data_IF_534818018120
#
_entry.id   IF_534818018120
#
_cell.length_a   1.000
_cell.length_b   1.000
_cell.length_c   1.000
_cell.angle_alpha   90.00
_cell.angle_beta   90.00
_cell.angle_gamma   90.00
#
_symmetry.space_group_name_H-M   'P 1'
#
loop_
_entity.id
_entity.type
_entity.pdbx_description
1 polymer ?
#
# COMPACT_ATOMS: atom_id res chain seq x y z
N UNK A 1 -13.78 -5.93 10.28
CA UNK A 1 -14.29 -7.18 9.48
C UNK A 1 -13.89 -8.59 9.21
N UNK A 2 -12.90 -8.34 8.91
CA UNK A 2 -11.91 -9.34 8.43
C UNK A 2 -11.26 -9.97 9.32
N UNK A 3 -10.99 -9.44 10.74
CA UNK A 3 -10.51 -9.96 11.93
C UNK A 3 -11.14 -10.62 12.55
N UNK A 4 -12.16 -9.81 12.91
CA UNK A 4 -13.21 -10.43 13.95
C UNK A 4 -14.31 -11.66 13.26
N UNK A 5 -13.89 -12.02 11.85
CA UNK A 5 -14.89 -13.22 11.22
C UNK A 5 -13.62 -14.04 11.25
N UNK A 6 -12.31 -14.18 11.75
CA UNK A 6 -11.44 -15.38 12.01
C UNK A 6 -11.79 -15.99 13.37
N UNK A 7 -12.89 -15.37 13.88
CA UNK A 7 -12.66 -15.39 15.34
C UNK A 7 -14.22 -16.71 15.59
N UNK A 8 -14.11 -18.33 16.12
CA UNK A 8 -14.90 -19.33 15.51
C UNK A 8 -16.39 -19.10 16.65
N UNK A 9 -16.48 -18.17 17.54
CA UNK A 9 -17.45 -17.31 17.97
C UNK A 9 -18.38 -16.39 17.34
N UNK A 10 -17.53 -15.51 16.65
CA UNK A 10 -18.03 -14.56 15.71
C UNK A 10 -18.68 -15.69 14.03
N UNK A 11 -17.78 -16.18 13.75
CA UNK A 11 -17.78 -16.75 12.49
C UNK A 11 -18.90 -18.21 12.78
N UNK A 12 -19.31 -18.46 13.90
CA UNK A 12 -20.50 -19.61 14.21
C UNK A 12 -22.23 -18.30 13.73
N UNK A 13 -21.76 -17.51 14.83
CA UNK A 13 -23.38 -16.60 15.05
C UNK A 13 -23.82 -16.31 13.36
N UNK A 14 -22.67 -15.85 11.97
CA UNK A 14 -23.10 -15.18 10.82
C UNK A 14 -23.72 -16.42 9.90
N UNK A 15 -24.69 -16.26 9.38
CA UNK A 15 -24.96 -16.99 8.62
C UNK A 15 -23.66 -16.72 6.76
N UNK A 16 -23.25 -17.92 6.17
CA UNK A 16 -22.45 -17.46 5.40
C UNK A 16 -21.24 -17.07 5.73
N UNK A 17 -20.49 -17.11 6.75
CA UNK A 17 -19.39 -16.12 7.66
C UNK A 17 -18.12 -16.11 6.72
N UNK A 18 -18.10 -17.65 5.93
CA UNK A 18 -16.43 -17.19 4.97
C UNK A 18 -16.74 -16.96 3.80
N UNK A 19 -18.03 -16.75 3.30
CA UNK A 19 -18.57 -15.88 1.49
C UNK A 19 -18.24 -14.68 2.15
N UNK A 20 -18.76 -14.05 3.55
CA UNK A 20 -18.75 -12.41 4.47
C UNK A 20 -17.45 -12.69 3.84
N UNK A 21 -16.49 -13.07 4.70
CA UNK A 21 -14.99 -12.83 4.89
C UNK A 21 -14.26 -12.91 4.04
N UNK A 22 -14.31 -13.84 2.73
CA UNK A 22 -13.44 -13.78 1.54
C UNK A 22 -13.89 -12.43 0.61
N UNK A 23 -15.58 -11.45 0.71
CA UNK A 23 -15.59 -10.45 -0.46
C UNK A 23 -15.25 -9.29 0.89
N UNK A 24 -15.00 -9.56 1.71
CA UNK A 24 -14.50 -8.11 2.89
C UNK A 24 -13.40 -8.37 2.37
N UNK A 25 -12.27 -9.50 2.30
CA UNK A 25 -10.90 -9.48 2.22
C UNK A 25 -10.53 -9.19 1.01
N UNK A 26 -11.49 -9.46 -0.32
CA UNK A 26 -11.06 -8.98 -1.62
C UNK A 26 -11.34 -6.62 -1.53
N UNK A 27 -12.38 -6.48 -0.80
CA UNK A 27 -12.51 -5.12 -0.37
C UNK A 27 -11.38 -4.44 0.24
N UNK A 28 -11.07 -4.98 1.26
CA UNK A 28 -9.89 -4.73 2.18
C UNK A 28 -8.57 -4.15 1.64
N UNK A 29 -8.41 -5.46 1.12
CA UNK A 29 -7.17 -4.87 0.05
C UNK A 29 -7.30 -4.60 -1.08
N UNK A 30 -7.92 -4.06 -2.01
CA UNK A 30 -7.98 -3.22 -2.93
C UNK A 30 -8.49 -1.42 -2.53
N UNK A 31 -8.92 -1.60 -1.30
CA UNK A 31 -9.02 -0.05 -1.03
C UNK A 31 -7.67 0.30 0.46
N UNK A 32 -7.48 -0.81 1.33
CA UNK A 32 -6.39 -0.61 2.23
C UNK A 32 -5.09 -0.42 1.73
N UNK A 33 -4.84 -1.34 0.38
CA UNK A 33 -3.73 -0.72 -0.71
C UNK A 33 -3.48 -0.16 -1.89
N UNK A 34 -4.55 -1.02 -3.45
CA UNK A 34 -4.84 -0.19 -3.94
C UNK A 34 -4.83 1.44 -4.06
N UNK A 35 -6.19 1.51 -3.53
CA UNK A 35 -6.31 2.79 -3.63
C UNK A 35 -6.15 3.73 -2.71
N UNK A 36 -6.15 3.55 -1.49
CA UNK A 36 -4.85 4.22 -0.55
C UNK A 36 -3.63 4.98 -1.16
N UNK A 37 -3.10 4.09 -1.40
CA UNK A 37 -1.44 4.13 -1.62
C UNK A 37 -1.75 4.74 -3.02
N UNK A 38 -2.55 4.65 -4.26
CA UNK A 38 -2.36 5.20 -5.34
C UNK A 38 -2.84 6.99 -5.48
N UNK A 39 -3.41 6.90 -4.50
CA UNK A 39 -4.33 8.10 -3.77
C UNK A 39 -3.32 8.99 -3.37
N UNK A 40 -2.41 8.36 -2.26
CA UNK A 40 -1.16 9.42 -1.86
C UNK A 40 0.01 9.65 -2.88
N UNK A 41 0.30 8.77 -3.34
CA UNK A 41 0.62 9.51 -4.66
C UNK A 41 0.38 10.00 -5.45
N UNK A 42 -0.89 10.19 -5.65
CA UNK A 42 -1.50 11.12 -6.80
C UNK A 42 -1.67 12.45 -6.33
N UNK A 43 -1.72 12.25 -4.66
CA UNK A 43 -1.14 13.89 -4.26
C UNK A 43 0.14 14.65 -4.36
N UNK A 44 1.44 13.28 -4.44
CA UNK A 44 2.58 13.67 -4.36
C UNK A 44 2.70 14.06 -5.72
N UNK A 45 2.32 13.71 -6.56
CA UNK A 45 1.79 14.63 -8.19
C UNK A 45 1.58 15.89 -8.21
N UNK A 46 0.61 16.22 -7.84
CA UNK A 46 -0.10 18.16 -7.77
C UNK A 46 0.67 18.53 -6.44
N UNK A 47 1.67 18.23 -5.31
CA UNK A 47 1.79 18.88 -4.21
C UNK A 47 2.25 20.06 -5.02
N UNK A 48 3.36 20.13 -5.66
CA UNK A 48 4.23 21.67 -6.41
C UNK A 48 3.49 22.39 -7.45
N UNK A 49 2.07 21.49 -7.77
CA UNK A 49 1.15 22.44 -8.97
C UNK A 49 0.83 23.48 -8.44
N UNK A 50 1.54 24.84 -8.75
CA UNK A 50 1.00 26.23 -8.77
C UNK A 50 -0.36 26.53 -9.62
N UNK A 51 -0.85 25.67 -10.50
CA UNK A 51 -2.21 25.49 -11.45
C UNK A 51 -2.70 24.29 -11.60
N UNK A 52 -4.01 24.29 -11.00
CA UNK A 52 -4.11 22.48 -11.53
C UNK A 52 -5.09 22.96 -13.01
N UNK A 53 -5.09 22.36 -13.90
CA UNK A 53 -5.82 22.62 -14.93
C UNK A 53 -7.25 21.36 -14.72
N UNK A 54 -8.51 21.90 -15.56
CA UNK A 54 -9.69 21.17 -14.56
C UNK A 54 -9.76 19.56 -15.29
N UNK A 55 -8.54 19.25 -15.97
CA UNK A 55 -8.28 17.58 -15.72
C UNK A 55 -7.90 16.88 -14.73
N UNK A 56 -7.09 17.99 -13.73
CA UNK A 56 -6.55 17.20 -12.58
C UNK A 56 -8.22 17.44 -11.32
N UNK A 57 -8.71 18.25 -11.72
CA UNK A 57 -9.89 18.41 -11.04
C UNK A 57 -11.36 17.56 -11.28
N UNK A 58 -11.22 16.96 -12.19
CA UNK A 58 -11.88 15.84 -12.92
C UNK A 58 -11.66 14.60 -12.19
N UNK A 59 -10.29 13.65 -12.29
CA UNK A 59 -9.78 12.85 -11.87
C UNK A 59 -9.60 12.18 -10.45
N UNK A 60 -10.03 13.27 -9.95
CA UNK A 60 -10.23 12.78 -8.11
C UNK A 60 -11.82 12.20 -8.21
N UNK A 61 -12.82 12.56 -9.08
CA UNK A 61 -13.90 12.44 -8.94
C UNK A 61 -14.39 11.37 -9.46
N UNK A 62 -13.40 10.96 -10.67
CA UNK A 62 -13.24 9.57 -11.78
C UNK A 62 -12.56 8.13 -10.24
N UNK A 63 -11.69 9.31 -9.87
CA UNK A 63 -11.06 7.98 -8.84
C UNK A 63 -11.87 7.47 -7.89
N UNK A 64 -12.58 8.59 -7.32
CA UNK A 64 -14.05 7.98 -6.41
C UNK A 64 -15.28 7.87 -6.76
N UNK A 65 -15.60 7.46 -7.53
CA UNK A 65 -16.31 6.75 -8.45
C UNK A 65 -16.00 5.74 -8.69
N UNK A 66 -14.91 5.26 -9.33
CA UNK A 66 -13.94 3.89 -9.14
C UNK A 66 -14.49 3.23 -7.94
N UNK A 67 -13.82 3.74 -6.94
CA UNK A 67 -13.68 2.95 -5.75
C UNK A 67 -14.92 3.47 -4.77
N UNK A 68 -15.89 3.66 -5.17
CA UNK A 68 -17.28 2.97 -4.69
C UNK A 68 -17.83 2.24 -5.84
N UNK A 69 -17.36 1.98 -7.14
CA UNK A 69 -17.98 0.72 -7.60
C UNK A 69 -17.38 0.03 -7.14
N UNK A 70 -16.13 -0.33 -6.93
CA UNK A 70 -15.58 -1.75 -6.37
C UNK A 70 -16.41 -2.03 -5.05
N UNK A 71 -16.52 -0.85 -3.91
CA UNK A 71 -16.63 -1.09 -3.11
C UNK A 71 -18.51 -1.60 -3.06
N UNK A 72 -19.34 -1.23 -3.75
CA UNK A 72 -20.61 -1.27 -3.96
C UNK A 72 -20.67 -2.83 -4.33
N UNK A 73 -19.63 -3.17 -5.29
CA UNK A 73 -19.64 -4.44 -6.08
C UNK A 73 -19.88 -6.05 -4.87
N UNK A 74 -19.51 -5.84 -3.73
CA UNK A 74 -18.89 -6.80 -2.94
C UNK A 74 -20.98 -7.06 -2.61
N UNK A 75 -21.44 -6.40 -2.42
CA UNK A 75 -23.26 -6.69 -2.27
C UNK A 75 -23.49 -7.20 -3.61
N UNK A 76 -23.21 -7.32 -4.63
CA UNK A 76 -23.47 -8.42 -5.76
C UNK A 76 -23.82 -9.89 -5.37
N UNK A 77 -25.29 -10.51 -5.01
CA UNK A 77 -25.40 -11.86 -4.70
C UNK A 77 -24.39 -12.91 -5.84
N UNK A 78 -24.11 -13.96 -4.96
CA UNK A 78 -23.35 -15.11 -5.72
C UNK A 78 -22.02 -14.93 -7.03
N UNK A 79 -21.33 -13.80 -6.13
CA UNK A 79 -20.17 -13.55 -7.01
C UNK A 79 -18.99 -14.01 -6.93
N UNK A 80 -18.73 -14.65 -7.89
CA UNK A 80 -17.37 -15.79 -7.75
C UNK A 80 -15.93 -14.73 -6.95
N UNK A 81 -15.41 -15.06 -5.69
CA UNK A 81 -14.53 -14.47 -5.18
C UNK A 81 -12.72 -14.92 -5.58
N UNK A 82 -12.10 -14.06 -6.16
CA UNK A 82 -10.58 -14.30 -6.72
C UNK A 82 -9.57 -13.87 -5.93
N UNK A 83 -8.77 -14.75 -4.97
CA UNK A 83 -7.98 -13.84 -3.87
C UNK A 83 -6.89 -13.93 -4.44
N UNK A 84 -6.71 -13.76 -5.55
CA UNK A 84 -5.29 -13.31 -6.28
C UNK A 84 -4.46 -12.79 -5.82
N UNK A 85 -2.96 -13.00 -5.95
CA UNK A 85 -1.85 -11.94 -4.91
C UNK A 85 -2.20 -10.46 -5.57
N UNK A 86 -1.78 -9.45 -4.55
CA UNK A 86 -1.94 -8.10 -5.17
C UNK A 86 -3.20 -7.76 -5.18
N UNK A 87 -3.81 -7.68 -6.20
CA UNK A 87 -5.29 -7.40 -7.02
C UNK A 87 -6.10 -8.36 -6.72
N UNK A 88 -7.10 -8.80 -5.52
CA UNK A 88 -7.57 -9.91 -5.75
C UNK A 88 -8.95 -9.39 -6.17
N UNK A 89 -10.39 -9.96 -7.03
CA UNK A 89 -11.49 -9.96 -7.52
C UNK A 89 -12.44 -10.52 -7.26
N UNK A 90 -13.57 -9.52 -7.32
CA UNK A 90 -14.97 -9.49 -6.97
C UNK A 90 -15.38 -10.21 -8.28
N UNK A 91 -16.18 -11.60 -8.88
CA UNK A 91 -16.00 -11.44 -10.75
C UNK A 91 -17.37 -11.05 -11.30
N UNK A 92 -17.86 -9.58 -10.99
CA UNK A 92 -18.83 -8.79 -11.11
C UNK A 92 -18.16 -7.77 -12.87
N UNK A 93 -19.47 -7.33 -13.41
CA UNK A 93 -19.21 -6.21 -14.33
C UNK A 93 -18.60 -4.89 -13.63
N UNK A 94 -19.39 -4.66 -12.66
CA UNK A 94 -18.96 -3.25 -11.54
C UNK A 94 -17.62 -3.67 -11.15
N UNK A 95 -17.08 -4.52 -10.12
CA UNK A 95 -15.57 -4.55 -9.74
C UNK A 95 -14.87 -4.04 -10.70
N UNK A 96 -15.07 -5.14 -12.06
CA UNK A 96 -14.18 -5.02 -12.71
C UNK A 96 -13.95 -3.66 -13.45
N UNK A 97 -14.93 -3.05 -14.07
CA UNK A 97 -15.39 -1.71 -14.43
C UNK A 97 -14.88 -0.46 -13.32
N UNK A 98 -15.17 -0.81 -12.04
CA UNK A 98 -14.35 0.47 -10.82
C UNK A 98 -12.80 0.10 -11.05
N UNK A 99 -12.35 -1.29 -10.84
CA UNK A 99 -10.76 -1.36 -11.15
C UNK A 99 -10.47 -0.28 -12.35
N UNK A 100 -10.63 -0.89 -13.28
CA UNK A 100 -10.73 -0.38 -15.03
C UNK A 100 -10.53 1.07 -15.10
N UNK A 101 -11.85 1.84 -14.71
CA UNK A 101 -11.86 3.51 -14.05
C UNK A 101 -10.77 4.02 -13.52
N UNK A 102 -10.20 3.23 -12.03
CA UNK A 102 -9.15 3.49 -11.23
C UNK A 102 -7.76 3.46 -11.69
N UNK A 103 -7.63 2.64 -12.00
CA UNK A 103 -6.15 2.21 -13.38
C UNK A 103 -6.02 3.71 -14.23
N UNK A 104 -6.97 4.01 -15.14
CA UNK A 104 -7.21 4.52 -15.99
C UNK A 104 -6.92 5.99 -15.21
N UNK A 105 -7.52 6.43 -14.24
CA UNK A 105 -7.70 7.27 -13.53
C UNK A 105 -5.67 8.33 -13.27
N UNK A 106 -5.51 6.55 -12.59
CA UNK A 106 -3.88 6.93 -12.15
C UNK A 106 -2.97 7.03 -12.97
N UNK A 107 -3.46 6.57 -14.53
CA UNK A 107 -1.74 6.74 -15.40
C UNK A 107 -2.22 8.30 -15.97
N UNK A 108 -3.80 8.46 -16.27
CA UNK A 108 -4.08 9.64 -16.97
C UNK A 108 -3.44 10.89 -15.69
N UNK A 109 -3.18 10.72 -14.18
CA UNK A 109 -2.60 11.38 -13.08
C UNK A 109 -1.04 11.96 -13.33
N UNK A 110 -0.69 10.61 -13.59
CA UNK A 110 0.73 10.18 -13.80
C UNK A 110 0.98 11.02 -15.25
N UNK A 111 0.72 10.71 -16.36
CA UNK A 111 0.90 11.51 -17.63
C UNK A 111 0.58 13.14 -17.54
N UNK A 112 -0.27 13.58 -16.81
CA UNK A 112 -0.25 15.01 -16.18
C UNK A 112 0.84 15.31 -15.71
N UNK A 113 0.97 14.78 -14.46
CA UNK A 113 2.23 15.27 -14.12
C UNK A 113 3.44 14.67 -14.66
N UNK A 114 4.11 14.37 -15.80
CA UNK A 114 4.59 14.11 -16.51
C UNK A 114 5.30 15.51 -17.54
N UNK A 115 3.96 15.92 -17.76
CA UNK A 115 3.97 17.11 -18.65
C UNK A 115 4.05 18.42 -17.75
N UNK A 116 3.57 18.60 -16.57
CA UNK A 116 3.54 19.47 -15.86
C UNK A 116 4.96 20.15 -15.40
N UNK A 117 5.44 19.23 -14.63
CA UNK A 117 6.87 18.98 -14.09
C UNK A 117 8.04 19.97 -14.78
N UNK A 118 8.42 21.02 -14.65
CA UNK A 118 10.10 21.18 -15.60
C UNK A 118 10.97 21.85 -14.82
N UNK A 119 11.06 21.76 -13.27
CA UNK A 119 12.06 22.29 -12.61
C UNK A 119 13.09 20.72 -12.09
N UNK A 120 14.43 20.80 -11.94
CA UNK A 120 15.29 19.81 -11.45
C UNK A 120 14.98 20.03 -9.93
N UNK A 121 14.87 18.89 -9.10
CA UNK A 121 14.47 18.52 -8.40
C UNK A 121 14.90 17.23 -7.32
N UNK A 122 14.54 16.45 -5.98
CA UNK A 122 15.12 15.50 -5.96
C UNK A 122 13.14 14.82 -5.68
N UNK A 123 12.21 15.51 -5.63
CA UNK A 123 11.19 15.49 -6.04
C UNK A 123 10.37 15.59 -7.12
N UNK A 124 11.08 16.47 -8.09
CA UNK A 124 10.94 15.99 -9.46
C UNK A 124 11.34 14.39 -9.74
N UNK A 125 12.56 14.07 -9.70
CA UNK A 125 12.96 12.96 -9.75
C UNK A 125 12.24 11.47 -9.43
N UNK A 126 12.12 11.97 -8.00
CA UNK A 126 11.01 11.18 -7.52
C UNK A 126 9.47 10.91 -8.26
N UNK A 127 9.06 11.76 -8.25
CA UNK A 127 7.85 11.79 -8.81
C UNK A 127 8.03 11.58 -10.81
N UNK A 128 8.87 11.76 -10.98
CA UNK A 128 9.33 11.18 -12.53
C UNK A 128 9.47 9.99 -12.41
N UNK A 129 9.86 9.43 -11.38
CA UNK A 129 10.22 7.84 -11.58
C UNK A 129 8.85 6.98 -11.14
N UNK A 130 8.30 7.44 -10.01
CA UNK A 130 7.39 7.21 -9.39
C UNK A 130 6.31 6.65 -10.84
N UNK A 131 6.06 8.05 -12.03
CA UNK A 131 5.24 7.63 -13.24
C UNK A 131 5.89 6.42 -13.85
N UNK A 132 7.19 6.49 -14.57
CA UNK A 132 8.17 5.53 -14.87
C UNK A 132 7.67 4.25 -14.04
N UNK A 133 7.61 3.94 -12.85
CA UNK A 133 6.98 3.15 -12.15
C UNK A 133 5.89 2.20 -12.40
N UNK A 134 4.47 3.14 -12.48
CA UNK A 134 3.46 3.31 -12.61
C UNK A 134 3.09 2.40 -14.21
N UNK A 135 3.71 3.17 -15.05
CA UNK A 135 4.02 2.84 -16.35
C UNK A 135 4.23 1.53 -17.04
N UNK A 136 5.36 1.40 -16.14
CA UNK A 136 6.00 -0.35 -15.71
C UNK A 136 5.43 -1.11 -15.46
N UNK A 137 4.48 -0.73 -14.72
CA UNK A 137 3.58 -1.84 -13.63
C UNK A 137 2.40 -1.87 -14.73
N UNK A 138 2.05 -1.36 -15.50
CA UNK A 138 0.47 -1.68 -16.07
C UNK A 138 1.17 -1.93 -17.69
N UNK A 139 2.13 -1.56 -18.03
CA UNK A 139 3.02 -2.55 -19.32
C UNK A 139 2.81 -4.12 -18.81
N UNK A 140 3.47 -4.56 -17.81
CA UNK A 140 3.44 -5.43 -17.21
C UNK A 140 1.85 -6.20 -17.46
N UNK A 141 1.30 -5.56 -16.80
CA UNK A 141 -0.44 -6.91 -16.79
C UNK A 141 -0.74 -6.07 -18.25
N UNK A 142 -0.61 -5.41 -19.59
CA UNK A 142 -0.86 -5.46 -20.31
C UNK A 142 0.14 -6.70 -21.29
N UNK A 143 1.56 -6.65 -20.81
CA UNK A 143 2.34 -8.11 -21.35
C UNK A 143 1.79 -9.52 -20.82
N UNK A 144 1.48 -9.29 -19.22
CA UNK A 144 0.64 -10.78 -19.08
C UNK A 144 -0.24 -10.89 -19.68
N UNK A 145 -1.27 -10.15 -20.05
CA UNK A 145 -2.80 -10.63 -20.55
C UNK A 145 -2.22 -10.70 -22.54
N UNK A 146 -1.36 -10.13 -23.04
CA UNK A 146 -1.03 -10.37 -24.15
C UNK A 146 -0.47 -11.95 -24.25
N UNK A 147 0.53 -12.48 -23.14
CA UNK A 147 1.10 -13.92 -23.52
C UNK A 147 -0.10 -14.57 -22.97
N UNK A 148 -1.35 -14.63 -22.27
CA UNK A 148 -1.87 -15.49 -21.50
C UNK A 148 -1.95 -16.47 -22.60
N UNK A 149 -2.31 -17.62 -22.37
CA UNK A 149 -2.78 -19.08 -23.30
C UNK A 149 -4.07 -18.95 -22.79
N UNK A 150 -4.47 -18.96 -24.64
CA UNK A 150 -5.56 -18.97 -24.43
C UNK A 150 -6.93 -19.70 -24.18
N UNK A 151 -7.83 -19.65 -23.92
CA UNK A 151 -8.63 -20.36 -22.66
C UNK A 151 -7.95 -20.51 -21.23
N UNK A 152 -7.09 -19.97 -20.84
CA UNK A 152 -7.04 -19.69 -19.22
C UNK A 152 -7.91 -19.14 -18.50
N UNK A 153 -8.83 -18.03 -18.93
CA UNK A 153 -9.64 -17.45 -18.55
C UNK A 153 -10.78 -18.31 -18.04
N UNK A 154 -11.25 -19.27 -19.43
CA UNK A 154 -12.54 -20.12 -19.09
C UNK A 154 -12.11 -21.05 -18.27
N UNK A 155 -10.99 -21.80 -18.30
CA UNK A 155 -10.49 -22.94 -17.62
C UNK A 155 -10.43 -22.57 -16.07
N UNK A 156 -9.11 -21.95 -16.03
CA UNK A 156 -8.72 -21.66 -14.41
C UNK A 156 -8.59 -19.91 -14.37
N UNK A 157 -10.02 -19.20 -13.69
CA UNK A 157 -10.22 -17.81 -13.72
C UNK A 157 -8.82 -17.57 -12.24
N UNK A 158 -8.88 -18.28 -11.65
CA UNK A 158 -8.26 -18.30 -10.34
C UNK A 158 -6.42 -18.06 -10.67
N UNK A 159 -5.75 -18.95 -11.27
CA UNK A 159 -4.40 -18.56 -12.12
C UNK A 159 -4.64 -17.69 -13.52
N UNK A 160 -5.42 -17.48 -13.71
CA UNK A 160 -5.82 -16.35 -15.23
C UNK A 160 -5.67 -14.49 -14.16
N UNK A 161 -5.81 -14.53 -13.06
CA UNK A 161 -5.44 -13.25 -12.17
C UNK A 161 -4.30 -13.38 -11.40
N UNK A 162 -4.14 -14.37 -11.26
CA UNK A 162 -2.64 -14.81 -10.40
C UNK A 162 -1.75 -14.56 -11.36
N UNK A 163 -1.88 -14.97 -12.46
CA UNK A 163 -0.41 -14.28 -13.72
C UNK A 163 -0.77 -13.14 -14.16
N UNK A 164 -2.18 -12.55 -14.10
CA UNK A 164 -1.95 -11.12 -14.91
C UNK A 164 -1.47 -10.09 -13.88
N UNK A 165 -1.97 -10.44 -12.48
CA UNK A 165 -1.53 -9.36 -11.36
C UNK A 165 0.03 -9.73 -10.67
N UNK A 166 0.38 -10.85 -11.23
CA UNK A 166 1.64 -10.81 -10.40
C UNK A 166 2.82 -9.99 -10.71
N UNK A 167 3.26 -9.73 -12.21
CA UNK A 167 4.35 -9.04 -12.46
C UNK A 167 4.43 -7.34 -11.90
N UNK A 168 3.02 -6.88 -12.52
CA UNK A 168 2.75 -5.62 -12.42
C UNK A 168 2.47 -5.12 -10.69
N UNK A 169 1.93 -5.70 -10.14
CA UNK A 169 1.79 -6.17 -8.74
C UNK A 169 3.05 -5.78 -7.56
N UNK A 170 4.08 -6.54 -8.51
CA UNK A 170 5.26 -6.61 -7.57
C UNK A 170 5.56 -4.89 -8.03
N UNK A 171 5.50 -4.44 -9.19
CA UNK A 171 6.02 -3.30 -9.62
C UNK A 171 5.37 -2.29 -8.64
N UNK A 172 3.87 -2.21 -8.47
CA UNK A 172 3.21 -1.70 -7.27
C UNK A 172 3.64 -1.26 -6.20
N UNK A 173 4.45 -2.13 -5.43
CA UNK A 173 5.03 -2.25 -4.67
C UNK A 173 6.41 -1.06 -4.35
N UNK A 174 7.03 -1.61 -5.59
CA UNK A 174 8.54 -0.39 -5.91
C UNK A 174 7.95 1.16 -6.02
N UNK A 175 6.66 1.26 -6.38
CA UNK A 175 5.61 2.91 -6.21
C UNK A 175 5.63 3.02 -5.26
N UNK A 176 4.73 2.36 -4.59
CA UNK A 176 4.44 2.30 -3.07
C UNK A 176 5.31 2.64 -2.01
N UNK A 177 6.36 2.20 -2.03
CA UNK A 177 7.80 2.02 -1.58
C UNK A 177 8.47 3.15 -1.95
N UNK A 178 8.67 3.80 -2.87
CA UNK A 178 9.34 5.22 -3.63
C UNK A 178 8.32 6.29 -3.34
N UNK A 179 7.35 5.92 -3.06
CA UNK A 179 6.35 7.10 -2.53
C UNK A 179 6.39 7.36 -1.17
N UNK A 180 6.75 6.51 -0.01
CA UNK A 180 6.90 6.55 1.04
C UNK A 180 8.21 6.88 1.36
N UNK A 181 8.93 6.60 0.26
CA UNK A 181 10.70 7.85 0.10
C UNK A 181 10.66 9.29 0.45
N UNK A 182 9.76 9.29 -1.03
CA UNK A 182 9.67 11.03 -1.46
C UNK A 182 8.85 11.30 0.25
N UNK A 183 7.83 11.05 0.96
CA UNK A 183 7.48 11.66 2.09
C UNK A 183 8.64 11.87 3.15
N UNK A 184 9.14 10.71 3.24
CA UNK A 184 10.36 10.84 4.03
C UNK A 184 11.10 12.50 3.76
N UNK A 185 11.33 12.35 2.50
CA UNK A 185 12.44 13.50 2.09
C UNK A 185 11.73 15.28 2.60
N UNK A 186 10.32 14.84 2.15
CA UNK A 186 9.53 16.54 2.23
C UNK A 186 9.65 16.23 3.43
N UNK A 187 9.02 15.77 4.14
CA UNK A 187 8.90 16.29 5.92
C UNK A 187 10.48 16.65 6.62
N UNK A 188 11.48 15.80 6.00
CA UNK A 188 12.55 15.88 6.99
C UNK A 188 13.06 17.58 6.46
N UNK A 189 12.47 17.87 5.00
CA UNK A 189 13.24 18.85 3.98
C UNK A 189 12.71 20.31 4.93
N UNK A 190 11.42 20.16 5.86
CA UNK A 190 11.16 21.23 6.93
C UNK A 190 11.93 21.80 7.62
N UNK A 191 12.76 21.25 7.96
CA UNK A 191 13.90 20.68 9.50
C UNK A 191 15.24 20.63 9.37
N UNK A 192 15.51 20.11 8.35
CA UNK A 192 16.76 19.51 7.56
C UNK A 192 17.04 20.49 6.31
N UNK A 193 18.00 21.24 5.54
CA UNK A 193 18.10 21.43 4.15
C UNK A 193 18.80 20.01 3.46
N UNK A 194 17.62 19.49 3.03
CA UNK A 194 18.44 18.84 1.76
C UNK A 194 18.97 19.22 0.38
N UNK A 195 20.03 19.34 0.50
CA UNK A 195 20.76 19.67 -0.90
C UNK A 195 20.51 18.81 -1.91
N UNK A 196 20.33 19.38 -3.34
CA UNK A 196 19.95 18.26 -4.29
C UNK A 196 21.12 17.88 -4.83
N UNK A 197 22.36 17.80 -4.59
CA UNK A 197 22.99 17.32 -4.37
C UNK A 197 23.47 16.28 -3.47
N UNK A 198 23.00 16.00 -2.56
CA UNK A 198 23.14 15.15 -1.40
C UNK A 198 22.47 13.53 -2.32
N UNK A 199 23.62 12.69 -2.78
CA UNK A 199 23.69 11.07 -3.11
C UNK A 199 22.25 10.46 -2.35
N UNK A 200 22.01 10.66 -0.97
CA UNK A 200 20.95 9.81 -0.32
C UNK A 200 19.86 10.41 -0.84
N UNK A 201 19.33 11.43 -1.15
CA UNK A 201 18.58 11.95 -1.52
C UNK A 201 18.05 11.14 -3.27
N UNK A 202 18.71 11.60 -4.04
CA UNK A 202 18.49 11.34 -5.79
C UNK A 202 18.54 9.67 -6.02
N UNK A 203 19.93 9.22 -5.35
CA UNK A 203 20.00 8.26 -5.63
C UNK A 203 19.00 6.84 -5.46
N UNK A 204 18.67 6.82 -4.00
CA UNK A 204 17.81 5.79 -4.04
C UNK A 204 16.53 5.77 -5.62
N UNK A 205 15.81 7.30 -5.64
CA UNK A 205 15.23 7.29 -6.26
C UNK A 205 15.24 6.84 -7.65
N UNK A 206 16.71 6.77 -8.21
CA UNK A 206 16.75 6.78 -8.99
C UNK A 206 16.97 4.98 -9.71
N UNK A 207 17.80 4.66 -8.64
CA UNK A 207 17.71 3.60 -8.70
C UNK A 207 17.03 2.26 -8.51
N UNK A 208 15.79 2.74 -7.67
CA UNK A 208 14.56 2.50 -7.49
C UNK A 208 13.56 2.28 -8.91
N UNK A 209 13.45 2.88 -10.01
CA UNK A 209 13.45 3.88 -10.46
C UNK A 209 13.78 2.49 -11.88
N UNK A 210 14.93 2.04 -11.91
CA UNK A 210 16.03 1.61 -12.94
C UNK A 210 15.51 0.32 -12.88
N UNK A 211 15.92 0.15 -11.39
CA UNK A 211 15.37 -1.60 -11.33
C UNK A 211 13.75 -2.03 -11.63
N UNK A 212 13.04 -1.27 -11.51
CA UNK A 212 11.44 -1.82 -11.89
C UNK A 212 11.09 -1.60 -13.24
N UNK A 213 12.01 -0.60 -14.37
CA UNK A 213 11.96 -0.32 -15.38
C UNK A 213 12.04 -1.65 -16.19
N UNK A 214 13.23 -2.22 -15.50
CA UNK A 214 13.39 -3.77 -16.41
C UNK A 214 12.48 -5.12 -16.45
N UNK A 215 11.97 -4.85 -15.28
CA UNK A 215 11.10 -6.09 -14.63
C UNK A 215 9.98 -6.67 -16.08
N UNK A 216 9.24 -5.70 -16.97
CA UNK A 216 8.16 -5.63 -17.67
C UNK A 216 8.78 -7.02 -19.12
N UNK A 217 10.65 -6.89 -19.21
CA UNK A 217 10.94 -7.14 -20.69
C UNK A 217 11.19 -8.76 -20.22
N UNK A 218 10.93 -9.30 -18.92
CA UNK A 218 10.70 -11.00 -18.51
C UNK A 218 10.05 -11.25 -19.16
N UNK A 219 8.64 -10.91 -19.88
CA UNK A 219 7.43 -11.43 -20.36
C UNK A 219 8.14 -12.11 -21.98
N UNK A 220 8.73 -11.25 -22.47
CA UNK A 220 9.54 -11.75 -23.68
C UNK A 220 10.68 -12.93 -23.71
N UNK A 221 11.04 -13.50 -22.34
CA UNK A 221 11.79 -14.62 -22.29
C UNK A 221 10.68 -15.51 -21.82
N UNK A 222 9.89 -15.07 -20.77
CA UNK A 222 9.59 -16.38 -20.07
C UNK A 222 8.28 -15.72 -20.25
N UNK A 223 7.01 -17.28 -19.96
CA UNK A 223 5.97 -17.50 -20.33
C UNK A 223 5.08 -16.81 -19.11
N UNK A 224 3.82 -16.94 -19.12
CA UNK A 224 3.49 -15.64 -18.25
C UNK A 224 2.76 -17.03 -17.04
N UNK A 225 2.39 -18.14 -17.58
CA UNK A 225 2.55 -19.14 -16.21
C UNK A 225 3.93 -20.16 -16.02
N UNK A 226 4.67 -19.89 -16.25
CA UNK A 226 6.27 -19.99 -16.06
C UNK A 226 6.39 -20.56 -14.56
N UNK A 227 7.17 -21.24 -14.11
CA UNK A 227 7.69 -21.02 -12.63
C UNK A 227 8.45 -19.74 -12.70
N UNK A 228 9.24 -19.50 -13.42
CA UNK A 228 10.95 -19.22 -13.59
C UNK A 228 10.61 -17.44 -14.14
N UNK A 229 9.13 -16.97 -14.62
CA UNK A 229 8.77 -15.78 -14.31
C UNK A 229 8.00 -15.27 -12.67
N UNK A 230 7.31 -16.69 -12.21
CA UNK A 230 6.76 -16.35 -10.80
C UNK A 230 7.89 -16.38 -10.22
N UNK A 231 9.26 -16.84 -10.15
CA UNK A 231 10.80 -16.84 -9.34
C UNK A 231 11.46 -15.58 -9.77
N UNK A 232 11.48 -14.72 -10.98
CA UNK A 232 12.21 -13.79 -11.11
C UNK A 232 11.27 -12.69 -10.26
N UNK A 233 10.11 -12.58 -10.64
CA UNK A 233 9.19 -11.65 -9.99
C UNK A 233 9.42 -11.63 -8.27
N UNK A 234 9.69 -12.80 -7.85
CA UNK A 234 9.64 -13.23 -6.41
C UNK A 234 10.87 -12.66 -5.43
N UNK A 235 12.03 -12.96 -6.59
CA UNK A 235 13.72 -12.31 -6.42
C UNK A 235 14.16 -10.96 -6.92
N UNK A 236 13.49 -10.78 -7.66
CA UNK A 236 13.65 -8.86 -7.83
C UNK A 236 12.74 -8.18 -6.77
N UNK A 237 11.72 -8.66 -5.70
CA UNK A 237 11.19 -8.11 -4.96
C UNK A 237 12.80 -8.16 -3.81
N UNK A 238 12.78 -9.55 -3.32
CA UNK A 238 13.81 -9.94 -2.32
C UNK A 238 14.86 -9.05 -2.42
N UNK A 239 15.56 -8.66 -3.70
CA UNK A 239 16.68 -8.34 -4.05
C UNK A 239 16.65 -6.85 -4.44
N UNK A 240 15.76 -6.84 -5.44
CA UNK A 240 15.88 -5.27 -5.52
C UNK A 240 15.10 -4.27 -4.75
N UNK A 241 13.79 -4.81 -4.09
CA UNK A 241 13.05 -4.22 -3.53
C UNK A 241 13.88 -4.13 -2.22
N UNK A 242 14.92 -4.71 -2.12
CA UNK A 242 15.54 -3.89 -0.37
C UNK A 242 16.33 -2.99 -0.70
N UNK A 243 16.67 -2.67 -1.93
CA UNK A 243 17.45 -1.45 -1.72
C UNK A 243 17.59 -0.10 -1.47
N UNK A 244 16.01 0.18 -1.93
CA UNK A 244 15.53 1.29 -1.35
C UNK A 244 15.11 1.44 0.45
N UNK A 245 15.14 0.10 1.47
CA UNK A 245 15.09 0.20 2.74
C UNK A 245 16.15 0.53 2.89
N UNK A 246 17.79 -0.33 2.31
CA UNK A 246 18.78 -0.09 2.86
C UNK A 246 19.14 1.74 3.16
N UNK A 247 18.28 2.50 1.90
CA UNK A 247 18.54 3.81 1.82
C UNK A 247 17.96 4.36 2.63
N UNK A 248 17.06 3.98 3.35
CA UNK A 248 15.82 4.50 4.10
C UNK A 248 16.97 4.14 5.44
N UNK A 249 17.60 3.14 5.80
CA UNK A 249 18.01 2.96 6.99
C UNK A 249 19.15 4.39 7.07
N UNK A 250 19.77 4.32 5.68
CA UNK A 250 21.00 5.40 6.41
C UNK A 250 20.29 6.72 6.34
N UNK A 251 19.30 7.36 5.27
CA UNK A 251 18.27 8.71 5.84
C UNK A 251 18.41 8.60 6.98
N UNK A 252 17.44 7.66 7.99
CA UNK A 252 16.79 7.65 9.17
C UNK A 252 18.23 7.79 10.05
N UNK A 253 19.38 7.41 10.09
CA UNK A 253 20.50 7.53 10.93
C UNK A 253 21.03 8.40 10.56
N UNK A 254 21.14 8.97 10.00
CA UNK A 254 21.84 10.49 9.80
C UNK A 254 20.79 12.03 10.03
N UNK A 255 19.39 11.24 10.04
CA UNK A 255 18.96 12.71 10.85
C UNK A 255 18.37 11.93 11.92
N UNK A 256 18.59 10.87 12.63
CA UNK A 256 17.99 10.67 14.12
C UNK A 256 17.78 11.12 15.05
N UNK A 257 18.24 12.66 15.30
CA UNK A 257 18.16 13.00 16.39
C UNK A 257 16.64 14.23 15.77
N UNK A 258 16.91 14.48 14.62
CA UNK A 258 15.53 15.70 14.05
C UNK A 258 14.52 14.45 14.27
N UNK A 259 14.56 13.42 13.89
CA UNK A 259 13.27 12.79 13.84
C UNK A 259 12.87 12.22 15.57
N UNK A 260 13.37 12.12 16.14
CA UNK A 260 13.30 12.35 17.65
C UNK A 260 12.45 13.48 18.63
N UNK A 261 13.17 14.67 17.76
CA UNK A 261 13.46 15.99 18.83
C UNK A 261 11.93 16.74 18.39
N UNK A 262 11.39 16.29 17.19
CA UNK A 262 10.57 16.93 16.04
C UNK A 262 8.96 16.65 16.99
N UNK A 263 8.57 17.23 17.75
CA UNK A 263 6.89 16.84 18.26
C UNK A 263 5.74 16.93 17.13
N UNK A 264 5.06 16.21 16.98
CA UNK A 264 4.17 15.62 16.15
C UNK A 264 4.49 15.07 14.62
N UNK A 265 6.41 14.65 14.32
CA UNK A 265 6.54 13.32 13.44
C UNK A 265 6.48 12.79 14.03
N UNK A 266 5.88 11.59 13.60
CA UNK A 266 5.72 10.48 13.78
C UNK A 266 6.98 9.21 12.92
N UNK A 267 7.67 9.61 11.83
CA UNK A 267 8.16 8.63 10.68
C UNK A 267 8.81 7.38 11.77
N UNK A 268 9.51 7.61 12.82
CA UNK A 268 10.18 6.07 13.12
C UNK A 268 9.06 5.52 13.42
N UNK A 269 7.94 5.41 13.37
CA UNK A 269 6.88 4.50 13.88
C UNK A 269 6.48 3.34 12.51
N UNK A 270 6.75 4.83 11.30
CA UNK A 270 7.06 4.00 9.76
C UNK A 270 8.19 2.83 9.62
N UNK A 271 9.06 3.41 10.17
CA UNK A 271 10.48 2.95 9.93
C UNK A 271 10.56 1.74 10.71
N UNK A 272 10.20 1.62 11.74
CA UNK A 272 10.11 0.36 12.51
C UNK A 272 9.34 -0.67 12.25
N UNK A 273 8.31 -0.80 11.74
CA UNK A 273 7.25 -1.35 11.15
C UNK A 273 7.74 -1.99 9.36
N UNK A 274 8.05 -0.58 9.08
CA UNK A 274 8.75 -1.15 7.34
C UNK A 274 9.71 -2.03 7.57
N UNK A 275 10.97 -2.10 8.21
CA UNK A 275 12.24 -2.44 8.28
C UNK A 275 11.23 -3.83 9.13
N UNK A 276 10.56 -3.78 10.57
CA UNK A 276 10.51 -5.31 10.53
C UNK A 276 9.57 -6.40 9.35
N UNK A 277 8.92 -5.49 9.01
CA UNK A 277 8.17 -6.61 7.86
C UNK A 277 8.84 -6.68 6.67
N UNK A 278 10.04 -5.63 6.08
CA UNK A 278 11.21 -6.00 5.02
C UNK A 278 11.81 -7.10 5.75
N UNK A 279 12.20 -7.62 7.06
CA UNK A 279 13.31 -8.40 7.62
C UNK A 279 12.29 -9.91 7.44
N UNK A 280 11.25 -10.02 7.80
CA UNK A 280 9.64 -11.17 7.19
C UNK A 280 9.56 -11.46 6.32
N UNK A 281 9.65 -10.89 5.29
CA UNK A 281 10.12 -10.57 4.05
C UNK A 281 10.74 -11.44 3.54
N UNK A 282 12.45 -11.36 3.77
CA UNK A 282 13.10 -11.64 3.24
C UNK A 282 13.75 -13.21 4.35
N UNK A 283 12.72 -13.52 5.38
CA UNK A 283 13.23 -14.80 6.31
C UNK A 283 11.58 -15.87 5.84
N UNK A 284 10.93 -15.13 5.51
CA UNK A 284 9.61 -16.05 4.70
C UNK A 284 9.44 -16.81 3.50
N UNK A 285 9.74 -17.82 3.45
CA UNK A 285 9.77 -18.88 2.44
C UNK A 285 8.44 -19.73 2.10
N UNK A 286 7.69 -19.80 3.25
CA UNK A 286 6.77 -20.70 3.27
C UNK A 286 4.98 -19.78 3.29
N UNK A 287 4.10 -20.62 2.36
CA UNK A 287 2.63 -20.23 2.31
C UNK A 287 1.86 -19.69 3.04
N UNK A 288 2.22 -19.65 4.04
CA UNK A 288 1.37 -19.66 5.53
C UNK A 288 1.04 -18.04 5.80
N UNK A 289 0.55 -18.18 6.98
CA UNK A 289 0.01 -16.73 7.55
C UNK A 289 1.26 -15.59 7.68
N UNK A 290 2.84 -16.73 7.91
CA UNK A 290 3.74 -15.32 7.82
C UNK A 290 4.45 -14.43 6.22
N UNK A 291 3.40 -15.31 5.50
CA UNK A 291 3.32 -14.07 4.76
C UNK A 291 2.21 -12.59 4.46
N UNK A 292 1.15 -12.84 5.08
CA UNK A 292 0.20 -11.73 5.62
C UNK A 292 1.60 -11.20 6.23
N UNK A 293 2.10 -11.42 7.59
CA UNK A 293 2.75 -10.98 8.90
C UNK A 293 3.53 -9.95 7.56
N UNK A 294 4.47 -10.37 7.06
CA UNK A 294 5.52 -9.33 6.37
C UNK A 294 4.78 -8.22 5.69
N UNK A 295 3.56 -8.48 4.67
CA UNK A 295 3.09 -7.03 3.89
C UNK A 295 2.24 -5.95 4.99
N UNK A 296 1.23 -7.05 6.22
CA UNK A 296 1.33 -6.13 7.06
C UNK A 296 2.41 -5.15 7.33
N UNK A 297 3.31 -5.81 7.77
CA UNK A 297 4.26 -5.04 8.17
C UNK A 297 4.92 -3.71 7.66
N UNK A 298 5.45 -4.63 5.82
CA UNK A 298 6.02 -3.31 4.73
C UNK A 298 4.75 -2.39 4.26
N UNK A 299 3.56 -2.60 4.40
CA UNK A 299 2.38 -2.00 3.48
C UNK A 299 2.08 -1.03 5.16
N UNK A 300 1.48 -1.66 6.30
CA UNK A 300 1.56 -0.64 7.22
C UNK A 300 2.32 0.41 7.62
N UNK A 301 3.72 0.01 7.47
CA UNK A 301 5.14 0.95 7.34
C UNK A 301 4.89 2.07 6.83
N UNK A 302 4.57 1.67 5.50
CA UNK A 302 4.38 2.58 3.90
C UNK A 302 2.94 4.14 4.65
N UNK A 303 1.95 3.04 5.06
CA UNK A 303 0.80 3.49 5.27
C UNK A 303 0.92 4.87 6.71
N UNK A 304 1.80 4.23 7.61
CA UNK A 304 2.02 5.31 8.83
C UNK A 304 2.78 6.86 8.14
N UNK A 305 3.86 6.40 7.19
CA UNK A 305 4.63 7.62 6.65
C UNK A 305 3.18 8.65 6.02
N UNK A 306 2.33 7.62 5.25
CA UNK A 306 1.41 8.83 4.87
C UNK A 306 0.15 9.61 5.54
N UNK A 307 -0.02 8.90 6.69
CA UNK A 307 -0.33 9.76 7.84
C UNK A 307 -0.23 10.63 8.10
N UNK A 308 1.29 10.63 8.31
CA UNK A 308 2.03 11.53 9.04
C UNK A 308 2.10 12.65 7.90
N UNK A 309 2.27 12.27 6.60
CA UNK A 309 2.12 13.39 5.80
C UNK A 309 1.31 14.11 5.38
N UNK A 310 -0.28 13.07 5.55
CA UNK A 310 -1.39 14.10 5.83
C UNK A 310 -1.68 14.88 6.74
N UNK A 311 -1.10 14.55 7.83
CA UNK A 311 -1.31 15.60 9.12
C UNK A 311 -0.61 16.62 8.90
N UNK A 312 0.74 16.44 8.03
CA UNK A 312 1.66 17.59 7.81
C UNK A 312 1.18 18.75 6.45
N UNK A 313 0.20 18.02 5.69
CA UNK A 313 -0.40 18.28 4.47
C UNK A 313 -1.88 19.63 5.21
N UNK A 314 -2.19 18.95 6.08
CA UNK A 314 -3.65 19.64 6.52
C UNK A 314 -3.22 21.29 6.83
N UNK A 315 -2.19 21.62 7.39
CA UNK A 315 -1.94 22.89 7.59
C UNK A 315 -1.81 23.62 6.36
N UNK A 316 -1.31 23.42 5.24
CA UNK A 316 -0.93 23.72 4.31
C UNK A 316 -2.31 23.90 3.52
N UNK A 317 -2.87 23.11 3.47
CA UNK A 317 -4.15 23.25 2.69
C UNK A 317 -5.15 24.51 3.30
N UNK A 318 -4.84 24.77 4.35
CA UNK A 318 -5.55 26.20 5.65
C UNK A 318 -5.88 25.60 6.47
N UNK A 319 -6.43 24.42 6.82
CA UNK A 319 -7.08 23.70 7.97
C UNK A 319 -6.09 23.99 9.26
N UNK A 320 -6.47 24.02 10.41
CA UNK A 320 -6.17 23.93 11.61
C UNK A 320 -5.22 22.88 11.81
N UNK A 321 -4.15 23.40 12.24
CA UNK A 321 -3.21 21.83 13.16
C UNK A 321 -3.83 21.54 13.99
N UNK A 322 -3.46 19.92 13.93
CA UNK A 322 -4.36 18.83 14.54
C UNK A 322 -3.06 18.61 15.98
N UNK A 323 -3.58 18.43 16.91
CA UNK A 323 -3.07 18.76 18.66
C UNK A 323 -2.13 17.61 18.59
N UNK A 324 -1.21 17.78 19.03
CA UNK A 324 -0.01 16.97 18.92
C UNK A 324 -0.11 15.47 19.72
N UNK A 325 -0.96 15.46 20.43
CA UNK A 325 -0.94 14.85 22.02
C UNK A 325 -2.62 13.57 21.00
N UNK A 326 -3.17 14.01 20.20
CA UNK A 326 -4.13 13.08 19.38
C UNK A 326 -3.52 12.60 18.36
N UNK A 327 -2.70 13.47 17.29
CA UNK A 327 -1.75 12.73 16.59
C UNK A 327 -1.14 11.72 17.22
N UNK A 328 -0.93 11.70 18.35
CA UNK A 328 0.47 10.29 19.08
C UNK A 328 -0.37 9.47 19.41
N UNK A 329 -2.03 9.77 20.24
CA UNK A 329 -2.85 8.61 20.55
C UNK A 329 -3.45 7.91 19.64
N UNK A 330 -3.63 8.24 17.97
CA UNK A 330 -3.66 8.03 16.62
C UNK A 330 -2.55 6.93 16.63
N UNK A 331 -1.33 7.36 16.07
CA UNK A 331 -0.37 6.77 16.07
C UNK A 331 0.35 5.68 16.52
N UNK A 332 0.02 5.91 17.87
CA UNK A 332 0.55 4.83 18.59
C UNK A 332 -0.78 3.68 18.81
N UNK A 333 -1.71 3.90 18.82
CA UNK A 333 -2.66 2.81 18.61
C UNK A 333 -2.61 2.32 17.11
N UNK A 334 -2.33 2.93 16.23
CA UNK A 334 -2.25 2.19 14.87
C UNK A 334 -0.94 0.97 14.81
N UNK A 335 0.34 1.63 14.92
CA UNK A 335 1.11 1.30 15.41
C UNK A 335 1.74 0.22 16.06
N UNK A 336 1.65 0.35 17.34
CA UNK A 336 1.20 -0.59 18.62
C UNK A 336 0.56 -1.70 18.27
N UNK A 337 -0.81 -1.49 17.77
CA UNK A 337 -1.90 -2.63 17.57
C UNK A 337 -1.48 -2.91 16.30
N UNK A 338 -0.81 -2.65 14.82
CA UNK A 338 -0.47 -3.42 14.02
C UNK A 338 0.99 -4.55 14.22
N UNK A 339 2.12 -3.54 15.36
CA UNK A 339 3.29 -4.71 15.83
C UNK A 339 3.02 -5.67 16.41
N UNK A 340 1.89 -5.43 17.40
CA UNK A 340 1.22 -6.88 17.99
C UNK A 340 0.60 -7.93 16.89
N UNK A 341 -0.25 -7.10 15.77
CA UNK A 341 -1.33 -7.89 15.58
C UNK A 341 0.09 -9.09 14.15
N UNK A 342 1.03 -8.26 13.59
CA UNK A 342 1.87 -8.53 12.81
C UNK A 342 2.59 -9.92 13.74
N UNK A 343 3.08 -9.37 15.13
CA UNK A 343 3.85 -10.32 15.54
C UNK A 343 2.98 -11.83 15.74
N UNK A 344 1.67 -11.29 15.91
CA UNK A 344 0.90 -12.82 16.36
C UNK A 344 0.72 -13.51 15.36
N UNK A 345 0.53 -12.84 14.06
CA UNK A 345 0.28 -13.67 12.80
C UNK A 345 2.02 -14.53 12.38
N UNK A 346 2.95 -13.85 12.76
CA UNK A 346 4.27 -15.07 12.74
C UNK A 346 4.04 -16.05 13.45
N UNK A 347 3.72 -15.96 14.71
CA UNK A 347 3.56 -17.03 15.46
C UNK A 347 3.13 -17.83 15.34
N UNK A 348 1.74 -17.35 14.78
CA UNK A 348 0.91 -18.54 14.71
C UNK A 348 0.95 -18.81 13.41
N UNK A 349 2.21 -18.44 12.47
CA UNK A 349 2.88 -18.97 11.52
C UNK A 349 3.77 -20.51 11.54
N UNK A 350 4.21 -19.90 12.86
CA UNK A 350 4.53 -21.00 13.18
C UNK A 350 4.41 -22.56 14.12
N UNK A 351 2.86 -22.15 14.09
CA UNK A 351 1.86 -23.04 14.71
C UNK A 351 1.39 -23.88 13.33
N UNK A 352 1.64 -23.26 12.16
CA UNK A 352 0.88 -23.96 10.82
C UNK A 352 0.09 -23.31 10.12
N UNK A 353 -0.57 -21.90 10.49
CA UNK A 353 -1.77 -21.80 10.25
C UNK A 353 -1.40 -21.07 8.70
N UNK A 354 -2.71 -21.33 8.11
CA UNK A 354 -2.89 -21.33 6.55
C UNK A 354 -3.44 -19.47 6.14
N UNK A 355 -2.97 -19.58 5.08
CA UNK A 355 -2.87 -18.41 4.71
C UNK A 355 -4.55 -18.39 4.13
N UNK A 356 -5.36 -17.19 3.29
CA UNK A 356 -6.56 -17.15 2.96
C UNK A 356 -7.41 -17.78 3.48
N UNK A 357 -7.67 -18.39 4.75
CA UNK A 357 -8.63 -19.37 5.45
C UNK A 357 -9.01 -18.40 6.46
N UNK A 358 -10.31 -18.87 7.04
CA UNK A 358 -10.59 -18.20 8.45
C UNK A 358 -10.06 -18.93 10.33
N UNK A 359 -9.85 -20.10 9.80
CA UNK A 359 -9.74 -21.08 10.46
C UNK A 359 -8.48 -20.89 11.68
N UNK A 360 -7.89 -21.03 12.46
CA UNK A 360 -6.63 -21.09 12.96
C UNK A 360 -6.39 -22.65 13.88
N UNK A 361 -5.21 -23.10 13.79
CA UNK A 361 -4.61 -24.17 14.67
C UNK A 361 -5.31 -24.51 15.78
N UNK A 362 -5.75 -25.41 16.42
CA UNK A 362 -5.99 -25.59 17.41
C UNK A 362 -5.26 -25.49 18.79
N UNK A 363 -3.93 -25.87 18.00
CA UNK A 363 -2.98 -26.37 19.11
C UNK A 363 -1.67 -24.75 19.33
N UNK A 364 -2.36 -23.80 18.25
CA UNK A 364 -1.72 -22.39 18.60
C UNK A 364 -1.67 -21.87 20.29
N UNK A 365 -0.82 -22.06 19.90
CA UNK A 365 -0.76 -20.31 21.54
C UNK A 365 -1.74 -19.14 21.48
N UNK A 366 -2.39 -19.47 22.82
CA UNK A 366 -3.63 -18.68 23.79
C UNK A 366 -2.77 -16.99 24.05
N UNK A 367 -2.05 -16.81 23.56
CA UNK A 367 -1.07 -15.49 23.37
C UNK A 367 -0.67 -15.37 21.97
N UNK A 368 -0.20 -15.93 21.24
CA UNK A 368 -0.65 -15.53 19.80
C UNK A 368 -1.75 -15.39 19.17
N UNK A 369 -2.86 -15.97 19.45
CA UNK A 369 -4.38 -15.89 19.41
C UNK A 369 -4.14 -14.55 20.12
N UNK A 370 -4.08 -14.07 21.20
CA UNK A 370 -4.21 -12.87 21.80
C UNK A 370 -3.56 -11.59 21.05
N UNK A 371 -2.66 -11.95 20.89
CA UNK A 371 -1.56 -10.42 20.22
C UNK A 371 -2.33 -10.57 18.69
N UNK A 372 -2.78 -11.00 18.03
CA UNK A 372 -3.29 -11.03 16.46
C UNK A 372 -4.21 -9.96 16.82
N UNK A 373 -5.62 -10.76 17.41
CA UNK A 373 -6.93 -10.58 18.04
C UNK A 373 -6.93 -8.61 18.37
N UNK A 374 -6.55 -8.91 19.40
CA UNK A 374 -6.28 -7.37 20.29
C UNK A 374 -5.15 -6.52 20.05
N UNK A 375 -4.18 -7.07 18.58
CA UNK A 375 -3.63 -6.29 17.96
C UNK A 375 -4.14 -5.57 16.51
N UNK A 376 -4.89 -6.30 16.34
CA UNK A 376 -5.59 -6.26 15.21
C UNK A 376 -6.67 -5.26 15.62
N UNK A 377 -7.43 -5.28 16.91
CA UNK A 377 -8.86 -4.54 17.63
C UNK A 377 -8.22 -3.22 17.70
N UNK A 378 -6.87 -3.35 18.08
CA UNK A 378 -6.48 -1.57 18.67
C UNK A 378 -6.24 -1.02 17.08
N UNK A 379 -5.44 -1.77 16.40
CA UNK A 379 -5.27 -1.37 14.93
C UNK A 379 -6.13 -0.59 14.49
N UNK A 380 -7.58 -1.55 13.97
CA UNK A 380 -8.56 -0.53 13.43
C UNK A 380 -9.00 0.69 13.97
N UNK A 381 -9.14 0.61 15.86
CA UNK A 381 -9.27 1.88 16.56
C UNK A 381 -8.64 3.23 16.05
N UNK A 382 -7.10 2.65 15.69
CA UNK A 382 -6.32 3.78 15.04
C UNK A 382 -6.05 4.19 14.13
N UNK A 383 -6.96 3.45 13.01
CA UNK A 383 -7.29 3.64 11.64
C UNK A 383 -8.47 4.85 11.35
N UNK A 384 -9.36 4.30 12.38
CA UNK A 384 -10.72 4.61 12.35
C UNK A 384 -10.44 6.11 13.32
N UNK A 385 -9.69 6.24 13.82
CA UNK A 385 -9.29 7.34 14.44
C UNK A 385 -8.54 8.34 13.51
N UNK A 386 -8.11 7.98 12.67
CA UNK A 386 -7.52 9.04 11.21
C UNK A 386 -8.30 9.73 10.70
N UNK A 387 -9.45 8.44 10.34
CA UNK A 387 -10.24 8.83 9.19
C UNK A 387 -11.24 10.03 10.20
N UNK A 388 -11.71 9.99 11.27
CA UNK A 388 -12.47 10.84 12.20
C UNK A 388 -11.77 12.42 11.92
N UNK A 389 -10.42 11.69 12.23
CA UNK A 389 -8.84 13.38 12.60
C UNK A 389 -9.31 13.98 11.40
N UNK A 390 -8.96 13.23 10.09
CA UNK A 390 -8.72 14.18 9.24
C UNK A 390 -10.11 15.03 8.30
N UNK A 391 -10.92 14.16 8.42
CA UNK A 391 -12.12 14.30 8.45
C UNK A 391 -12.89 15.50 8.89
N UNK A 392 -12.99 15.62 10.42
CA UNK A 392 -13.54 16.61 11.15
C UNK A 392 -12.74 18.06 10.71
N UNK A 393 -11.38 17.36 10.57
CA UNK A 393 -10.77 19.07 10.42
C UNK A 393 -10.93 19.39 9.33
N UNK A 394 -11.33 18.68 7.85
CA UNK A 394 -11.53 18.94 6.68
C UNK A 394 -13.02 19.71 6.62
N UNK A 395 -13.85 19.58 7.05
CA UNK A 395 -14.86 19.84 7.63
C UNK A 395 -15.32 21.28 8.48
N UNK A 396 -14.09 21.73 9.16
CA UNK A 396 -14.03 22.51 9.86
C UNK A 396 -13.97 23.45 9.53
N UNK A 397 -13.18 23.99 8.20
CA UNK A 397 -12.82 24.62 7.41
C UNK A 397 -11.59 25.47 7.72
N UNK A 398 -11.25 26.54 6.85
CA UNK A 398 -10.02 27.80 7.45
C UNK A 398 -9.76 28.31 8.66
N UNK A 399 -8.55 27.71 9.46
CA UNK A 399 -8.02 28.86 10.60
C UNK A 399 -8.90 30.11 10.25
N UNK A 400 -9.38 30.35 10.77
CA UNK A 400 -10.07 32.18 11.13
C UNK A 400 -8.50 32.98 11.35
N UNK A 401 -8.13 33.75 10.16
CA UNK A 401 -7.22 34.47 9.99
C UNK A 401 -7.87 35.38 11.12
N UNK A 402 -7.29 35.64 12.01
CA UNK A 402 -7.29 36.84 13.20
C UNK A 402 -6.63 37.98 12.53
#
# INVERSE_FOLDING_TARGET
MVIFLRLPFISSLIPSAQYIFDNALVIHVNLSILVWMCSIISLLFIINLQNTNNWFSFLWILSTLSMLLMFISAFVPNTEVIKSNYIPVLQNKLFLFGLGLFITSILVNAALTYMSNKQASYLSVGQIGLVIILVSSFLCFVLAHKNMPSGLYHSDKSSFYEYLFWGGGHLLQFAFAQGMFLVYLIMLNSSVNLALNNKITILPLFINTILAVGAPFTYFVYSVDSAELIQFFTWHMRIAGAVLPCFLIMLVYRNIKTLLDEKGNYLLHSFVLFIYGGMLGVLTIEGNVTIPAHYHGSVVGITIAFMNFVYWLLPKLGCKEIKSSIVRLQIYAYSLGHFLHITGLVWLGGYGALRKVADLPSISSVLARICFIMGGAVSVVGGMLFVIIVFLSLLKGRARTN
#
